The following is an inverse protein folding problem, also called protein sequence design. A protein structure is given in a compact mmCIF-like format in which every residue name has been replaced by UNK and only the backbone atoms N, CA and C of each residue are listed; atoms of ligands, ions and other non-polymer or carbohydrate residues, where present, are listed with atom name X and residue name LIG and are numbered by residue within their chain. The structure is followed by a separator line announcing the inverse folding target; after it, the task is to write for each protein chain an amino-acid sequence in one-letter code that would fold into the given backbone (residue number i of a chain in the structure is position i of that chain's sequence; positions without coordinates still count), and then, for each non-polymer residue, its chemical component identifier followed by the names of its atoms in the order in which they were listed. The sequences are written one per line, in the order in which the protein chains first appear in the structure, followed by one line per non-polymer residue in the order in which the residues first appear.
data_IF_542141870180
#
_entry.id   IF_542141870180
#
_cell.length_a   1.000
_cell.length_b   1.000
_cell.length_c   1.000
_cell.angle_alpha   90.00
_cell.angle_beta   90.00
_cell.angle_gamma   90.00
#
_symmetry.space_group_name_H-M   'P 1'
#
loop_
_entity.id
_entity.type
_entity.pdbx_description
1 polymer ?
#
# COMPACT_ATOMS: atom_id res chain seq x y z
N UNK A 1 27.03 -60.22 12.95
CA UNK A 1 27.21 -59.53 11.72
C UNK A 1 28.31 -58.56 12.71
N UNK A 2 29.75 -58.74 12.64
CA UNK A 2 30.58 -58.66 11.64
C UNK A 2 30.00 -56.94 10.79
N UNK A 3 31.12 -56.07 10.62
CA UNK A 3 32.42 -55.53 11.35
C UNK A 3 32.99 -54.18 11.40
N UNK A 4 33.20 -53.77 12.33
CA UNK A 4 34.71 -53.14 12.35
C UNK A 4 35.81 -52.35 11.40
N UNK A 5 36.31 -51.21 11.67
CA UNK A 5 37.17 -50.87 11.07
C UNK A 5 37.24 -49.32 10.52
N UNK A 6 37.06 -48.01 11.63
CA UNK A 6 38.37 -47.39 11.30
C UNK A 6 39.07 -46.98 10.18
N UNK A 7 39.47 -45.31 10.69
CA UNK A 7 40.55 -44.75 10.74
C UNK A 7 41.71 -44.25 9.78
N UNK A 8 42.14 -43.16 8.84
CA UNK A 8 43.07 -42.82 8.90
C UNK A 8 42.78 -41.17 8.38
N UNK A 9 43.74 -40.84 9.01
CA UNK A 9 44.65 -39.54 8.65
C UNK A 9 45.23 -39.84 7.28
N UNK A 10 45.78 -39.13 6.31
CA UNK A 10 47.04 -38.71 5.67
C UNK A 10 47.34 -37.35 4.88
N UNK A 11 48.30 -36.94 5.46
CA UNK A 11 48.73 -35.66 5.32
C UNK A 11 49.78 -35.92 4.10
N UNK A 12 50.09 -34.92 2.83
CA UNK A 12 50.46 -34.97 2.00
C UNK A 12 51.08 -33.73 1.63
N UNK A 13 52.41 -33.31 1.83
CA UNK A 13 53.43 -32.24 1.74
C UNK A 13 53.54 -32.11 -0.04
N UNK A 14 53.41 -30.97 -0.54
CA UNK A 14 54.72 -31.06 -1.83
C UNK A 14 54.56 -29.38 -1.81
N UNK A 15 56.12 -29.18 -1.69
CA UNK A 15 56.73 -28.08 -1.92
C UNK A 15 57.17 -27.41 -3.56
N UNK A 16 56.57 -26.84 -3.83
CA UNK A 16 57.39 -25.01 -4.07
C UNK A 16 58.28 -25.57 -5.79
N UNK A 17 58.00 -24.54 -6.74
CA UNK A 17 58.52 -24.06 -7.37
C UNK A 17 58.22 -22.55 -8.05
N UNK A 18 58.33 -21.37 -8.16
CA UNK A 18 59.70 -20.42 -7.94
C UNK A 18 59.82 -19.62 -9.76
N UNK A 19 59.76 -18.52 -9.60
CA UNK A 19 60.30 -17.26 -10.88
C UNK A 19 59.44 -17.28 -11.70
N UNK A 20 59.43 -15.87 -12.26
CA UNK A 20 60.37 -14.72 -11.78
C UNK A 20 60.14 -13.43 -12.73
N UNK A 21 60.36 -12.43 -12.14
CA UNK A 21 59.87 -11.29 -13.52
C UNK A 21 58.95 -10.15 -13.15
N UNK A 22 58.26 -9.09 -12.84
CA UNK A 22 59.11 -8.37 -12.48
C UNK A 22 59.46 -6.84 -13.71
N UNK A 23 58.68 -5.82 -13.27
CA UNK A 23 59.16 -4.04 -13.70
C UNK A 23 58.35 -4.15 -15.36
N UNK A 24 57.82 -3.13 -16.02
CA UNK A 24 58.21 -1.31 -15.51
C UNK A 24 57.14 -0.87 -15.63
N UNK A 25 57.13 0.44 -14.85
CA UNK A 25 56.46 1.67 -15.30
C UNK A 25 56.24 1.76 -16.39
N UNK A 26 55.12 2.86 -16.15
CA UNK A 26 54.75 3.45 -17.38
C UNK A 26 52.76 4.63 -17.11
N UNK A 27 53.28 5.43 -16.64
CA UNK A 27 52.42 6.94 -16.19
C UNK A 27 51.36 7.27 -17.57
N UNK A 28 49.61 7.04 -17.50
CA UNK A 28 48.80 8.15 -18.08
C UNK A 28 48.44 8.89 -17.29
N UNK A 29 48.74 10.15 -16.75
CA UNK A 29 47.53 10.87 -16.07
C UNK A 29 46.82 11.36 -17.24
N UNK A 30 45.37 11.18 -17.11
CA UNK A 30 44.56 11.53 -17.65
C UNK A 30 43.02 11.20 -18.07
N UNK A 31 41.74 12.68 -17.42
CA UNK A 31 40.73 12.33 -17.73
C UNK A 31 39.89 12.00 -16.57
N UNK A 32 40.50 11.59 -15.44
CA UNK A 32 38.84 11.37 -14.64
C UNK A 32 38.24 13.09 -13.87
N UNK A 33 39.00 14.14 -14.91
CA UNK A 33 38.08 15.34 -14.60
C UNK A 33 37.07 15.90 -15.79
N UNK A 34 37.32 14.95 -16.88
CA UNK A 34 36.60 15.19 -17.99
C UNK A 34 35.27 14.60 -17.77
N UNK A 35 35.43 13.47 -17.04
CA UNK A 35 33.58 12.58 -17.10
C UNK A 35 32.92 13.10 -16.06
N UNK A 36 33.29 13.87 -14.86
CA UNK A 36 32.39 14.50 -14.24
C UNK A 36 31.87 15.86 -15.01
N UNK A 37 32.67 16.39 -15.97
CA UNK A 37 32.14 17.61 -16.57
C UNK A 37 31.62 17.01 -17.81
N UNK A 38 31.59 15.84 -18.53
CA UNK A 38 30.70 15.63 -19.54
C UNK A 38 28.83 15.04 -18.68
N UNK A 39 29.45 14.25 -17.74
CA UNK A 39 28.15 13.55 -16.75
C UNK A 39 27.33 15.03 -15.83
N UNK A 40 27.58 16.35 -16.04
CA UNK A 40 27.03 17.42 -15.70
C UNK A 40 26.67 17.84 -16.84
N UNK A 41 27.58 18.20 -17.55
CA UNK A 41 26.24 19.01 -18.82
C UNK A 41 25.06 17.83 -19.63
N UNK A 42 25.87 16.76 -19.57
CA UNK A 42 23.96 15.36 -20.22
C UNK A 42 23.34 15.46 -19.18
N UNK A 43 23.67 15.65 -17.69
CA UNK A 43 22.83 15.77 -16.51
C UNK A 43 21.92 17.23 -16.18
N UNK A 44 22.29 18.08 -17.08
CA UNK A 44 22.39 19.51 -16.73
C UNK A 44 21.51 20.09 -18.12
N UNK A 45 21.81 19.33 -19.32
CA UNK A 45 20.72 19.42 -20.40
C UNK A 45 19.74 18.72 -20.60
N UNK A 46 19.74 17.30 -19.97
CA UNK A 46 17.96 16.58 -19.43
C UNK A 46 17.62 17.44 -18.51
N UNK A 47 17.66 18.45 -18.29
CA UNK A 47 16.98 19.05 -17.06
C UNK A 47 16.66 20.27 -17.74
N UNK A 48 17.13 20.81 -18.79
CA UNK A 48 16.61 22.15 -19.52
C UNK A 48 15.35 22.03 -20.91
N UNK A 49 15.80 20.67 -21.78
CA UNK A 49 14.60 19.98 -22.38
C UNK A 49 13.28 19.53 -22.19
N UNK A 50 13.12 19.12 -21.18
CA UNK A 50 11.70 18.73 -20.87
C UNK A 50 10.55 18.96 -20.05
N UNK A 51 10.64 20.69 -20.45
CA UNK A 51 9.60 20.99 -20.07
C UNK A 51 8.49 21.69 -21.58
N UNK A 52 8.34 20.57 -22.35
CA UNK A 52 7.32 20.67 -23.04
C UNK A 52 6.12 20.68 -23.10
N UNK A 53 5.29 21.74 -22.05
CA UNK A 53 4.03 21.74 -22.45
C UNK A 53 2.84 20.45 -22.04
N UNK A 54 2.96 19.64 -21.13
CA UNK A 54 2.13 18.09 -21.20
C UNK A 54 1.71 18.08 -20.08
N UNK A 55 0.13 18.45 -19.81
CA UNK A 55 -0.63 18.23 -18.61
C UNK A 55 0.02 17.06 -17.55
N UNK A 56 0.61 17.32 -16.92
CA UNK A 56 1.19 16.64 -15.44
C UNK A 56 0.43 16.77 -14.20
N UNK A 57 -0.44 16.86 -13.85
CA UNK A 57 -1.79 16.62 -12.90
C UNK A 57 -1.92 15.41 -12.85
N UNK A 58 -0.50 14.77 -11.89
CA UNK A 58 -0.85 12.96 -11.58
C UNK A 58 0.13 12.19 -11.17
N UNK A 59 1.64 12.89 -10.54
CA UNK A 59 2.59 12.26 -9.79
C UNK A 59 2.82 12.75 -8.61
N UNK A 60 2.37 13.82 -8.00
CA UNK A 60 2.53 14.24 -6.91
C UNK A 60 1.33 14.11 -5.98
N UNK A 61 0.16 13.94 -6.66
CA UNK A 61 -1.48 13.85 -6.06
C UNK A 61 -1.39 12.48 -5.11
N UNK A 62 -1.10 11.38 -5.52
CA UNK A 62 -0.48 10.29 -5.27
C UNK A 62 -0.11 10.04 -3.81
N UNK A 63 1.00 10.74 -3.85
CA UNK A 63 2.13 10.89 -2.67
C UNK A 63 1.01 11.64 -0.92
N UNK A 64 0.24 12.40 -1.29
CA UNK A 64 -0.44 12.70 -0.24
C UNK A 64 -1.95 12.31 0.13
N UNK A 65 -2.26 10.94 0.31
CA UNK A 65 -3.31 10.33 0.96
C UNK A 65 -4.31 11.47 1.73
N UNK A 66 -5.42 11.28 1.26
CA UNK A 66 -6.26 12.47 1.65
C UNK A 66 -7.09 11.85 3.09
N UNK A 67 -6.58 12.87 3.82
CA UNK A 67 -7.65 12.25 5.71
C UNK A 67 -8.77 11.69 5.41
N UNK A 68 -9.14 10.96 6.06
CA UNK A 68 -10.34 10.26 5.88
C UNK A 68 -11.34 11.97 6.04
N UNK A 69 -11.39 12.70 7.22
CA UNK A 69 -12.24 13.72 7.52
C UNK A 69 -12.50 14.89 5.72
N UNK A 70 -11.47 14.81 5.07
CA UNK A 70 -11.32 15.60 3.63
C UNK A 70 -11.78 14.71 2.46
N UNK A 71 -11.68 13.16 2.34
CA UNK A 71 -12.69 12.28 2.04
C UNK A 71 -13.97 12.47 1.79
N UNK A 72 -14.27 12.60 3.07
CA UNK A 72 -15.63 12.52 3.30
C UNK A 72 -16.34 13.74 2.82
N UNK A 73 -15.88 14.89 3.21
CA UNK A 73 -16.22 16.37 2.48
C UNK A 73 -16.43 16.38 0.75
N UNK A 74 -14.94 15.71 0.39
CA UNK A 74 -15.13 15.82 -0.69
C UNK A 74 -16.06 14.83 -1.62
N UNK A 75 -16.55 14.23 -1.19
CA UNK A 75 -17.50 13.20 -1.68
C UNK A 75 -18.84 13.34 -0.90
N UNK A 76 -19.39 14.51 -0.09
CA UNK A 76 -20.51 15.02 0.12
C UNK A 76 -20.91 14.63 1.25
N UNK A 77 -19.96 13.78 1.48
CA UNK A 77 -20.87 12.83 3.27
C UNK A 77 -22.10 13.73 3.95
N UNK A 78 -22.88 13.33 4.07
CA UNK A 78 -24.10 13.81 5.20
C UNK A 78 -24.13 13.22 6.06
N UNK A 79 -23.84 13.62 7.65
CA UNK A 79 -24.25 13.27 9.00
C UNK A 79 -25.03 13.49 9.43
N UNK A 80 -26.24 12.76 10.18
CA UNK A 80 -27.20 12.86 10.78
C UNK A 80 -26.79 12.59 11.93
N UNK A 81 -27.72 12.51 13.40
CA UNK A 81 -27.49 11.90 14.43
C UNK A 81 -27.64 10.41 14.49
N UNK A 82 -28.52 9.87 13.52
CA UNK A 82 -28.61 8.14 13.64
C UNK A 82 -27.67 7.96 12.30
N UNK A 83 -27.25 8.56 11.58
CA UNK A 83 -26.81 7.76 10.48
C UNK A 83 -25.83 8.70 9.41
N UNK A 84 -24.86 7.86 8.61
CA UNK A 84 -23.88 8.10 8.11
C UNK A 84 -24.89 8.23 6.24
N UNK A 85 -24.96 9.35 5.72
CA UNK A 85 -25.20 9.40 4.01
C UNK A 85 -24.21 9.93 2.78
N UNK A 86 -23.81 8.37 2.09
CA UNK A 86 -22.67 8.96 1.32
C UNK A 86 -23.37 9.23 -0.17
N UNK A 87 -23.36 10.19 -1.16
CA UNK A 87 -24.22 10.30 -2.27
C UNK A 87 -23.55 9.11 -3.07
N UNK A 88 -24.46 8.25 -3.91
CA UNK A 88 -24.02 7.40 -4.46
C UNK A 88 -23.29 7.66 -5.78
N UNK A 89 -23.20 9.13 -6.13
CA UNK A 89 -22.68 9.47 -7.44
C UNK A 89 -21.45 9.90 -7.13
N UNK A 90 -21.08 10.23 -5.66
CA UNK A 90 -19.61 10.06 -5.34
C UNK A 90 -18.86 8.90 -5.26
N UNK A 91 -19.37 7.74 -5.41
CA UNK A 91 -18.77 6.19 -5.21
C UNK A 91 -19.19 5.71 -6.68
N UNK A 92 -20.02 6.63 -7.68
CA UNK A 92 -19.84 6.52 -9.40
C UNK A 92 -18.45 5.99 -10.15
N UNK A 93 -17.51 6.40 -9.70
CA UNK A 93 -15.77 6.64 -10.25
C UNK A 93 -15.51 4.99 -9.72
N UNK A 94 -15.58 4.02 -8.29
CA UNK A 94 -15.83 3.07 -8.21
C UNK A 94 -14.81 3.00 -7.62
N UNK A 95 -13.80 4.42 -7.29
CA UNK A 95 -12.88 4.70 -6.20
C UNK A 95 -13.52 4.82 -4.78
N UNK A 96 -13.06 3.99 -4.18
CA UNK A 96 -13.25 3.83 -2.11
C UNK A 96 -13.12 5.07 -1.81
N UNK A 97 -13.78 5.15 -1.23
CA UNK A 97 -14.50 6.87 -0.21
C UNK A 97 -14.18 6.32 1.59
N UNK A 98 -13.00 6.70 1.62
CA UNK A 98 -12.46 6.40 3.21
C UNK A 98 -12.83 7.04 4.15
N UNK A 99 -13.51 7.14 5.51
CA UNK A 99 -13.75 7.82 6.27
C UNK A 99 -13.75 7.19 7.61
N UNK A 100 -13.93 8.08 8.72
CA UNK A 100 -13.88 8.21 9.86
C UNK A 100 -14.72 8.41 10.89
N UNK A 101 -15.38 7.57 11.66
CA UNK A 101 -16.01 8.37 13.01
C UNK A 101 -15.73 7.64 14.25
N UNK A 102 -15.88 8.96 15.23
CA UNK A 102 -15.50 8.84 16.35
C UNK A 102 -17.04 8.48 17.19
N UNK A 103 -17.11 7.21 17.90
CA UNK A 103 -18.10 6.75 18.26
C UNK A 103 -17.75 5.60 19.47
N UNK A 104 -18.52 6.07 20.79
CA UNK A 104 -18.34 5.53 22.06
C UNK A 104 -16.98 5.40 22.34
N UNK A 105 -16.17 6.19 22.30
CA UNK A 105 -14.80 6.82 22.64
C UNK A 105 -13.99 6.12 21.74
N UNK A 106 -14.07 5.37 20.80
CA UNK A 106 -13.24 4.92 19.86
C UNK A 106 -12.89 5.26 18.27
N UNK A 107 -12.29 5.89 17.67
CA UNK A 107 -11.81 6.25 16.30
C UNK A 107 -12.14 4.75 15.45
N UNK A 108 -13.16 5.23 14.80
CA UNK A 108 -13.64 3.71 13.42
C UNK A 108 -13.58 3.98 12.38
N UNK A 109 -12.75 3.36 11.34
CA UNK A 109 -12.28 3.71 9.88
C UNK A 109 -12.84 2.57 9.26
N UNK A 110 -13.52 3.37 8.08
CA UNK A 110 -14.68 2.46 7.19
C UNK A 110 -14.50 3.04 5.98
N UNK A 111 -15.13 2.46 4.96
CA UNK A 111 -15.04 3.05 3.65
C UNK A 111 -16.42 2.47 2.72
N UNK A 112 -16.70 3.21 1.82
CA UNK A 112 -17.48 2.73 0.81
C UNK A 112 -16.98 2.66 -0.72
N UNK A 113 -17.44 1.71 -1.57
CA UNK A 113 -17.20 2.00 -3.20
C UNK A 113 -18.40 1.94 -4.06
N UNK A 114 -18.37 1.71 -4.94
CA UNK A 114 -18.70 1.08 -6.26
C UNK A 114 -17.86 0.02 -6.70
N UNK A 115 -18.18 -1.11 -6.53
CA UNK A 115 -17.73 -2.50 -6.96
C UNK A 115 -17.73 -2.31 -8.61
N UNK A 116 -16.50 -3.76 -8.89
CA UNK A 116 -16.57 -3.82 -10.54
C UNK A 116 -18.27 -4.26 -11.23
N UNK A 117 -18.93 -5.19 -10.01
CA UNK A 117 -20.29 -5.80 -10.40
C UNK A 117 -20.98 -5.00 -9.97
N UNK A 118 -20.59 -2.80 -10.14
CA UNK A 118 -22.35 -2.13 -9.89
C UNK A 118 -22.54 -1.92 -8.51
N UNK A 119 -22.12 -2.87 -7.22
CA UNK A 119 -22.99 -2.63 -6.32
C UNK A 119 -22.09 -1.75 -5.66
N UNK A 120 -23.06 -1.01 -5.09
CA UNK A 120 -22.45 -0.28 -3.60
C UNK A 120 -22.25 -0.80 -2.62
N UNK A 121 -21.15 -1.27 -1.85
CA UNK A 121 -20.37 -1.94 -0.92
C UNK A 121 -20.10 -1.04 -0.16
N UNK A 122 -20.09 -1.38 1.59
CA UNK A 122 -19.28 -0.72 2.68
C UNK A 122 -18.70 -1.82 3.45
N UNK A 123 -17.91 -1.47 4.19
CA UNK A 123 -16.99 -2.08 5.13
C UNK A 123 -15.92 -1.26 6.19
N UNK A 124 -15.80 -1.96 7.28
CA UNK A 124 -14.84 -1.40 8.48
C UNK A 124 -13.41 -1.33 7.27
N UNK A 125 -12.28 -0.51 8.06
CA UNK A 125 -10.99 -0.66 6.78
C UNK A 125 -10.63 -1.33 8.06
N UNK A 126 -10.08 -2.96 7.86
CA UNK A 126 -9.80 -3.46 9.42
C UNK A 126 -10.13 -4.67 8.89
N UNK A 127 -9.59 -6.12 9.19
CA UNK A 127 -9.87 -7.86 8.86
C UNK A 127 -9.78 -8.83 10.56
N UNK A 128 -10.28 -9.50 10.00
CA UNK A 128 -10.49 -10.45 11.63
C UNK A 128 -8.84 -10.60 11.85
N UNK A 129 -8.04 -10.96 10.87
CA UNK A 129 -6.72 -11.43 11.01
C UNK A 129 -5.79 -10.15 11.62
N UNK A 130 -5.97 -9.19 10.49
CA UNK A 130 -4.66 -8.03 11.06
C UNK A 130 -5.42 -6.67 11.65
N UNK A 131 -6.46 -6.83 12.17
CA UNK A 131 -7.26 -5.90 13.26
C UNK A 131 -6.00 -5.04 14.21
N UNK A 132 -5.23 -5.66 14.93
CA UNK A 132 -4.46 -5.11 16.33
C UNK A 132 -3.11 -4.53 15.30
N UNK A 133 -2.59 -4.53 13.83
CA UNK A 133 -2.20 -3.50 13.14
C UNK A 133 -2.56 -2.09 12.78
N UNK A 134 -3.82 -2.11 12.78
CA UNK A 134 -4.62 -0.64 12.59
C UNK A 134 -4.28 -0.33 11.47
N UNK A 135 -3.72 -0.82 10.42
CA UNK A 135 -3.27 -0.36 9.28
C UNK A 135 -4.38 -0.01 8.18
N UNK A 136 -5.46 -0.44 8.23
CA UNK A 136 -6.27 -0.29 6.94
C UNK A 136 -5.98 -1.28 5.69
N UNK A 137 -6.75 -0.65 4.66
CA UNK A 137 -6.72 -0.99 3.52
C UNK A 137 -6.32 0.06 2.20
N UNK A 138 -5.87 0.17 1.37
CA UNK A 138 -5.83 0.87 -0.03
C UNK A 138 -6.62 0.26 -0.82
N UNK A 139 -6.82 1.19 -1.64
CA UNK A 139 -7.04 0.24 -3.29
C UNK A 139 -6.25 0.65 -4.11
N UNK A 140 -6.12 -0.34 -5.26
CA UNK A 140 -4.87 -0.36 -6.35
C UNK A 140 -6.23 -0.63 -7.39
N UNK A 141 -6.87 0.17 -8.49
CA UNK A 141 -7.34 -0.03 -9.73
C UNK A 141 -8.88 -1.03 -8.70
N UNK A 142 -9.11 -2.27 -9.61
CA UNK A 142 -9.88 -3.24 -8.53
C UNK A 142 -9.88 -3.41 -6.93
N UNK A 143 -8.68 -3.86 -6.58
CA UNK A 143 -8.20 -4.81 -5.50
C UNK A 143 -8.45 -3.68 -4.40
N UNK A 144 -8.39 -4.10 -3.31
CA UNK A 144 -8.62 -3.57 -1.73
C UNK A 144 -7.18 -4.31 -1.68
N UNK A 145 -6.44 -3.75 -1.22
CA UNK A 145 -5.18 -4.19 -0.37
C UNK A 145 -4.95 -4.20 0.99
N UNK A 146 -4.51 -4.56 1.84
CA UNK A 146 -4.27 -4.89 3.09
C UNK A 146 -2.65 -3.98 3.25
N UNK A 147 -3.00 -3.19 4.36
CA UNK A 147 -1.76 -2.61 4.35
C UNK A 147 -0.47 -2.63 5.17
N UNK A 148 -1.25 -4.09 5.62
CA UNK A 148 -0.67 -5.42 6.90
C UNK A 148 0.45 -5.99 6.20
N UNK A 149 -0.79 -6.64 5.39
CA UNK A 149 0.31 -8.06 5.10
C UNK A 149 0.14 -8.07 3.19
N UNK A 150 -0.14 -7.07 2.41
CA UNK A 150 0.01 -6.74 1.28
C UNK A 150 -1.38 -7.63 0.58
N UNK A 151 -2.13 -8.97 1.18
CA UNK A 151 -2.92 -9.45 0.66
C UNK A 151 -4.22 -8.23 0.05
N UNK A 152 -4.87 -8.97 -1.79
CA UNK A 152 -5.30 -7.99 -2.57
C UNK A 152 -6.73 -9.08 -2.47
N UNK A 153 -7.61 -8.61 -2.40
CA UNK A 153 -9.33 -8.78 -2.65
C UNK A 153 -9.90 -7.92 -4.04
N UNK A 154 -10.58 -8.52 -4.79
CA UNK A 154 -11.45 -8.14 -5.90
C UNK A 154 -12.40 -7.53 -4.65
N UNK A 155 -12.96 -6.08 -5.41
CA UNK A 155 -14.00 -5.02 -4.84
C UNK A 155 -15.48 -5.70 -4.98
N UNK A 156 -15.70 -7.07 -5.56
CA UNK A 156 -16.43 -7.29 -5.77
C UNK A 156 -16.81 -8.77 -4.43
N UNK A 157 -15.93 -8.82 -3.76
CA UNK A 157 -15.74 -9.10 -2.23
C UNK A 157 -15.63 -9.02 -1.36
N UNK A 158 -15.96 -7.21 -1.44
CA UNK A 158 -15.69 -6.60 -0.21
C UNK A 158 -17.37 -6.58 0.08
N UNK A 159 -17.84 -6.95 1.62
CA UNK A 159 -18.95 -7.32 2.33
C UNK A 159 -19.55 -8.41 1.86
N UNK A 160 -19.08 -9.18 1.10
CA UNK A 160 -19.66 -10.79 0.63
C UNK A 160 -19.10 -11.73 1.14
N UNK A 161 -17.79 -11.30 1.24
CA UNK A 161 -17.27 -12.53 1.69
C UNK A 161 -16.42 -11.76 2.79
N UNK A 162 -16.82 -12.92 3.89
CA UNK A 162 -17.23 -12.51 5.81
C UNK A 162 -15.70 -13.61 5.64
N UNK A 163 -14.64 -12.72 7.00
CA UNK A 163 -13.86 -13.70 7.45
C UNK A 163 -12.26 -13.42 7.21
N UNK A 164 -11.29 -13.64 7.69
CA UNK A 164 -10.23 -14.27 7.55
C UNK A 164 -9.75 -12.09 7.38
N UNK A 165 -9.12 -12.16 5.93
CA UNK A 165 -8.05 -11.20 5.58
C UNK A 165 -8.80 -10.26 4.61
N UNK A 166 -10.28 -10.34 4.66
CA UNK A 166 -11.05 -9.75 3.44
C UNK A 166 -11.56 -8.56 4.66
N UNK A 167 -11.99 -7.22 4.29
CA UNK A 167 -12.49 -6.01 4.77
C UNK A 167 -13.50 -6.48 5.55
N UNK A 168 -13.70 -6.65 6.77
CA UNK A 168 -14.62 -6.25 7.42
C UNK A 168 -16.17 -6.40 7.28
N UNK A 169 -17.27 -6.91 6.80
CA UNK A 169 -18.31 -6.39 6.01
C UNK A 169 -18.93 -5.17 7.25
N UNK A 170 -19.73 -3.89 6.61
CA UNK A 170 -20.68 -3.24 7.10
C UNK A 170 -21.59 -3.16 6.67
N UNK A 171 -22.95 -3.39 7.51
CA UNK A 171 -24.17 -3.28 6.97
C UNK A 171 -24.37 -1.32 6.35
N UNK A 172 -25.28 -1.60 5.46
CA UNK A 172 -25.45 -0.95 4.32
C UNK A 172 -26.76 -0.38 3.44
N UNK A 173 -27.59 0.42 3.44
CA UNK A 173 -28.44 0.07 2.53
C UNK A 173 -28.50 1.68 1.20
N UNK A 174 -29.39 1.20 0.28
CA UNK A 174 -29.35 2.24 -0.52
C UNK A 174 -30.68 3.31 -0.44
N UNK A 175 -30.38 4.28 -0.32
CA UNK A 175 -31.73 5.35 0.46
C UNK A 175 -31.81 6.38 -0.82
N UNK A 176 -33.00 6.29 -1.73
CA UNK A 176 -32.89 7.46 -2.98
C UNK A 176 -31.15 7.44 -3.38
N UNK A 177 -30.46 8.52 -3.59
CA UNK A 177 -29.57 9.01 -4.42
C UNK A 177 -28.21 8.49 -3.34
N UNK A 178 -28.77 8.15 -2.12
CA UNK A 178 -27.55 7.73 -1.01
C UNK A 178 -27.45 6.36 -0.61
N UNK A 179 -26.05 6.10 -0.25
CA UNK A 179 -25.69 4.73 0.40
C UNK A 179 -25.79 5.36 2.25
N UNK A 180 -27.29 4.48 2.69
CA UNK A 180 -26.99 5.24 4.26
C UNK A 180 -26.00 3.89 4.84
N UNK A 181 -25.77 4.64 6.18
CA UNK A 181 -24.99 3.28 7.29
C UNK A 181 -25.40 4.20 8.07
N UNK A 182 -25.80 3.14 9.45
CA UNK A 182 -26.06 3.64 10.24
C UNK A 182 -25.33 3.96 11.50
N UNK A 183 -25.45 4.93 12.48
CA UNK A 183 -24.10 4.65 13.28
C UNK A 183 -24.07 3.58 14.05
N UNK A 184 -25.08 3.13 14.80
CA UNK A 184 -24.92 1.73 15.29
C UNK A 184 -24.23 0.73 14.68
N UNK A 185 -24.56 0.45 13.26
CA UNK A 185 -23.97 -0.46 12.36
C UNK A 185 -22.62 -0.05 12.48
N UNK A 186 -21.98 1.20 12.67
CA UNK A 186 -20.49 1.80 12.46
C UNK A 186 -19.99 1.32 14.17
N UNK A 187 -20.42 1.57 14.98
CA UNK A 187 -20.37 1.12 15.97
C UNK A 187 -20.23 0.15 16.39
N UNK A 188 -21.11 -1.01 16.38
CA UNK A 188 -20.73 -2.71 16.10
C UNK A 188 -19.14 -3.08 15.91
N UNK A 189 -18.41 -2.26 14.78
CA UNK A 189 -17.02 -2.53 14.88
C UNK A 189 -16.18 -2.76 15.70
N UNK A 190 -16.38 -1.82 16.84
CA UNK A 190 -15.54 -0.96 17.72
C UNK A 190 -14.29 -2.29 18.23
N UNK A 191 -14.97 -3.78 18.42
CA UNK A 191 -13.86 -4.81 19.23
C UNK A 191 -12.63 -4.76 17.85
N UNK A 192 -12.85 -4.24 16.78
CA UNK A 192 -11.31 -4.05 15.64
C UNK A 192 -10.75 -2.79 16.19
N UNK A 193 -11.35 -2.13 16.44
CA UNK A 193 -10.73 -0.69 16.82
C UNK A 193 -10.18 -0.59 18.40
N UNK A 194 -9.54 -1.36 18.77
CA UNK A 194 -8.32 -0.82 19.86
C UNK A 194 -7.06 -0.98 20.07
N UNK A 195 -6.63 0.04 18.84
CA UNK A 195 -5.06 0.92 19.06
C UNK A 195 -5.93 2.04 18.47
N UNK A 196 -5.07 3.02 17.95
CA UNK A 196 -4.56 4.31 17.25
C UNK A 196 -4.42 3.76 16.02
N UNK A 197 -4.60 4.20 14.86
CA UNK A 197 -4.47 4.05 13.81
C UNK A 197 -3.20 5.32 13.61
N UNK A 198 -1.81 4.55 12.85
CA UNK A 198 -0.89 5.61 12.77
C UNK A 198 -0.61 6.34 11.90
#
# INVERSE_FOLDING_TARGET
MNCHGNNAKDGRKRESVAGNGGSCCGGRTGSKRFIWIVLLLIGGLILAAGFTKGAGAGWFSDVFQKSPAESGKAAGVVETAGEVKIPLKALDSGRAVFLKADLGGKEIHYFALKSSDGVYRAAYDTCDVCFRANRGYRQEGDLMVCNNCGQKFPSDKVNEVKGGCNPAPLARAVDGEYLAIRKADIAAGGPYFVRKRL
#
